data_IF_218481040161
#
_entry.id   IF_218481040161
#
_cell.length_a   1.000
_cell.length_b   1.000
_cell.length_c   1.000
_cell.angle_alpha   90.00
_cell.angle_beta   90.00
_cell.angle_gamma   90.00
#
_symmetry.space_group_name_H-M   'P 1'
#
loop_
_entity.id
_entity.type
_entity.pdbx_description
1 polymer ?
#
# COMPACT_ATOMS: atom_id res chain seq x y z
N UNK A 1 22.64 -8.98 -1.14
CA UNK A 1 21.73 -8.28 -1.06
C UNK A 1 20.94 -8.34 -1.20
N UNK A 2 19.24 -8.35 -0.27
CA UNK A 2 18.00 -8.55 -0.71
C UNK A 2 17.98 -7.61 -1.25
N UNK A 3 17.32 -7.38 -2.32
CA UNK A 3 16.17 -5.93 -2.73
C UNK A 3 14.64 -6.11 -2.66
N UNK A 4 14.10 -5.00 -2.65
CA UNK A 4 12.41 -5.12 -2.79
C UNK A 4 11.79 -3.87 -3.29
N UNK A 5 10.90 -4.34 -3.45
CA UNK A 5 10.13 -2.44 -4.04
C UNK A 5 8.69 -2.59 -2.94
N UNK A 6 8.75 -1.68 -2.75
CA UNK A 6 8.01 -0.98 -2.46
C UNK A 6 6.53 -0.05 -3.20
N UNK A 7 5.41 -0.84 -3.46
CA UNK A 7 4.14 -0.17 -4.43
C UNK A 7 3.67 0.09 -3.59
N UNK A 8 4.18 1.78 -3.66
CA UNK A 8 3.75 2.78 -3.33
C UNK A 8 1.65 3.30 -4.31
N UNK A 9 0.55 2.93 -3.26
CA UNK A 9 -0.53 3.01 -3.75
C UNK A 9 -1.12 4.12 -3.55
N UNK A 10 -2.60 4.08 -2.18
CA UNK A 10 -3.50 5.35 -1.80
C UNK A 10 -2.48 5.32 -0.15
N UNK A 11 -1.31 5.10 -0.09
CA UNK A 11 -0.35 4.77 1.40
C UNK A 11 0.34 5.87 1.15
N UNK A 12 0.64 7.02 0.45
CA UNK A 12 1.18 7.82 0.11
C UNK A 12 2.16 8.51 1.69
N UNK A 13 2.44 7.36 2.71
CA UNK A 13 2.85 7.76 3.45
C UNK A 13 4.19 7.26 4.42
N UNK A 14 5.06 8.16 4.82
CA UNK A 14 6.40 7.06 5.29
C UNK A 14 6.28 6.58 6.65
N UNK A 15 5.63 7.70 7.33
CA UNK A 15 5.31 7.12 8.82
C UNK A 15 4.22 5.79 9.12
N UNK A 16 4.14 5.01 9.74
CA UNK A 16 3.17 4.09 10.38
C UNK A 16 2.11 3.56 8.79
N UNK A 17 3.74 2.69 8.15
CA UNK A 17 2.79 2.34 7.11
C UNK A 17 3.65 1.07 7.19
N UNK A 18 2.67 -0.24 7.22
CA UNK A 18 2.88 -1.76 7.53
C UNK A 18 3.51 -2.11 6.34
N UNK A 19 3.41 -1.83 5.16
CA UNK A 19 4.10 -2.53 3.80
C UNK A 19 5.51 -1.81 4.11
N UNK A 20 5.86 -0.59 3.74
CA UNK A 20 6.92 0.16 4.06
C UNK A 20 7.94 -0.86 5.29
N UNK A 21 7.21 -0.64 6.33
CA UNK A 21 7.71 -1.28 7.70
C UNK A 21 8.52 -2.35 7.37
N UNK A 22 7.71 -3.33 6.55
CA UNK A 22 7.90 -4.94 6.42
C UNK A 22 9.13 -5.15 5.09
N UNK A 23 8.47 -3.99 4.09
CA UNK A 23 9.77 -4.51 3.08
C UNK A 23 11.23 -4.02 3.85
N UNK A 24 11.01 -2.92 4.34
CA UNK A 24 12.20 -2.15 5.15
C UNK A 24 12.92 -3.77 6.17
N UNK A 25 12.16 -4.48 6.94
CA UNK A 25 12.51 -5.21 7.58
C UNK A 25 13.25 -6.22 6.74
N UNK A 26 13.07 -6.63 5.63
CA UNK A 26 12.96 -7.80 5.17
C UNK A 26 13.89 -8.03 4.17
N UNK A 27 14.66 -6.52 3.53
CA UNK A 27 14.90 -6.31 2.61
C UNK A 27 16.26 -5.08 3.04
N UNK A 28 17.38 -5.26 2.14
CA UNK A 28 18.55 -4.61 2.77
C UNK A 28 18.61 -3.27 1.92
N UNK A 29 17.94 -3.32 0.48
CA UNK A 29 17.87 -2.47 -0.01
C UNK A 29 15.95 -2.31 -0.38
N UNK A 30 15.26 -1.13 -0.61
CA UNK A 30 14.20 -0.94 -1.27
C UNK A 30 13.91 0.48 -1.81
N UNK A 31 13.47 0.39 -3.01
CA UNK A 31 12.92 1.08 -4.11
C UNK A 31 11.34 1.18 -3.63
N UNK A 32 11.08 2.49 -4.13
CA UNK A 32 10.13 2.73 -3.67
C UNK A 32 9.06 3.13 -4.99
N UNK A 33 8.35 2.76 -5.97
CA UNK A 33 7.77 2.79 -6.64
C UNK A 33 6.35 3.14 -7.03
N UNK A 34 5.80 4.49 -7.68
CA UNK A 34 4.33 4.70 -7.89
C UNK A 34 4.16 4.78 -9.54
N UNK A 35 2.92 3.59 -9.45
CA UNK A 35 2.58 3.20 -11.46
C UNK A 35 1.51 4.80 -11.81
N UNK A 36 2.31 5.29 -12.58
CA UNK A 36 0.58 6.45 -13.14
C UNK A 36 -0.25 5.06 -14.38
N UNK A 37 -1.29 4.95 -14.29
CA UNK A 37 -2.18 3.91 -14.68
C UNK A 37 -2.86 5.07 -15.70
N UNK A 38 -2.74 4.94 -16.63
CA UNK A 38 -3.32 5.72 -18.09
C UNK A 38 -5.00 5.40 -17.40
N UNK A 39 -5.61 4.25 -17.33
CA UNK A 39 -7.14 4.09 -17.40
C UNK A 39 -7.56 4.84 -15.97
N UNK A 40 -6.26 5.09 -14.85
CA UNK A 40 -7.02 5.88 -13.93
C UNK A 40 -6.59 7.20 -14.22
N UNK A 41 -6.14 7.97 -14.68
CA UNK A 41 -5.41 9.13 -15.40
C UNK A 41 -6.29 9.93 -16.27
N UNK A 42 -7.08 9.16 -17.11
CA UNK A 42 -8.01 9.69 -18.33
C UNK A 42 -9.20 10.85 -17.84
N UNK A 43 -9.49 11.49 -18.65
CA UNK A 43 -10.45 12.27 -18.31
C UNK A 43 -11.86 11.88 -17.95
N UNK A 44 -12.81 11.90 -16.51
CA UNK A 44 -13.89 11.43 -16.44
C UNK A 44 -13.79 10.40 -15.01
N UNK A 45 -12.22 9.64 -15.12
CA UNK A 45 -12.66 9.24 -13.95
C UNK A 45 -11.52 9.16 -12.86
N UNK A 46 -10.81 10.37 -12.57
CA UNK A 46 -9.97 11.46 -11.62
C UNK A 46 -10.32 12.75 -12.06
N UNK A 47 -11.16 13.32 -10.82
CA UNK A 47 -11.36 14.76 -10.76
C UNK A 47 -10.19 15.53 -10.86
N UNK A 48 -9.97 17.13 -10.91
CA UNK A 48 -9.28 17.76 -10.99
C UNK A 48 -8.48 18.12 -9.64
N UNK A 49 -9.06 18.21 -8.55
CA UNK A 49 -9.46 18.34 -7.22
C UNK A 49 -8.52 16.88 -6.52
N UNK A 50 -8.95 15.86 -7.34
CA UNK A 50 -8.20 14.65 -6.44
C UNK A 50 -6.67 14.06 -6.97
N UNK A 51 -7.04 14.46 -8.23
CA UNK A 51 -5.59 14.34 -8.98
C UNK A 51 -4.23 15.39 -8.59
N UNK A 52 -5.19 16.86 -8.52
CA UNK A 52 -4.06 17.34 -7.75
C UNK A 52 -4.06 17.04 -6.43
N UNK A 53 -4.54 16.39 -5.62
CA UNK A 53 -4.28 16.21 -4.30
C UNK A 53 -3.22 14.54 -4.34
N UNK A 54 -3.49 13.93 -5.37
CA UNK A 54 -2.58 12.49 -5.71
C UNK A 54 -1.39 13.29 -6.00
N UNK A 55 -1.04 14.29 -6.89
CA UNK A 55 0.49 14.56 -7.03
C UNK A 55 1.18 15.17 -6.04
N UNK A 56 0.28 16.17 -5.39
CA UNK A 56 1.02 16.96 -4.42
C UNK A 56 1.73 16.09 -2.88
N UNK A 57 0.49 14.74 -3.21
CA UNK A 57 1.02 13.88 -1.79
C UNK A 57 2.33 13.45 -1.93
N UNK A 58 2.59 12.68 -3.98
CA UNK A 58 3.47 11.89 -4.24
C UNK A 58 4.86 13.23 -4.58
N UNK A 59 4.93 14.28 -4.47
CA UNK A 59 5.56 15.67 -4.18
C UNK A 59 6.34 15.22 -2.66
N UNK A 60 5.21 15.40 -2.23
CA UNK A 60 5.46 15.36 -0.35
C UNK A 60 6.67 14.18 0.20
N UNK A 61 5.52 13.18 -0.44
CA UNK A 61 6.31 12.06 -0.18
C UNK A 61 7.68 11.78 -0.81
N UNK A 62 8.02 11.94 -2.47
CA UNK A 62 9.61 12.61 -2.49
C UNK A 62 10.03 12.72 -1.82
N UNK A 63 9.82 13.79 -1.72
CA UNK A 63 10.88 15.08 -0.58
C UNK A 63 11.33 14.51 0.65
N UNK A 64 10.00 13.52 1.13
CA UNK A 64 10.24 13.03 2.76
C UNK A 64 11.25 11.83 2.28
N UNK A 65 11.01 10.96 0.82
CA UNK A 65 12.24 9.86 0.95
C UNK A 65 13.25 10.64 0.51
N UNK A 66 13.74 11.08 -0.31
CA UNK A 66 14.49 11.99 -0.42
C UNK A 66 15.78 12.68 0.56
N UNK A 67 14.88 13.00 1.64
CA UNK A 67 15.23 13.53 3.02
C UNK A 67 16.00 12.41 3.74
N UNK A 68 15.92 11.61 3.11
CA UNK A 68 16.06 9.90 4.06
C UNK A 68 17.39 9.49 3.57
N UNK A 69 18.11 9.62 2.25
CA UNK A 69 18.72 9.37 1.23
C UNK A 69 18.04 8.04 0.06
N UNK A 70 16.68 8.12 0.30
CA UNK A 70 16.19 7.08 -0.56
C UNK A 70 15.47 7.56 -1.69
N UNK A 71 14.81 7.15 -2.61
CA UNK A 71 14.41 7.66 -4.30
C UNK A 71 13.19 6.88 -4.06
N UNK A 72 12.44 7.61 -4.72
CA UNK A 72 10.96 7.53 -5.13
C UNK A 72 10.86 7.19 -6.37
N UNK A 73 10.71 6.07 -7.70
CA UNK A 73 10.70 6.35 -8.48
C UNK A 73 9.36 6.53 -9.42
N UNK A 74 8.85 6.88 -10.54
CA UNK A 74 7.45 6.79 -11.20
C UNK A 74 7.60 5.53 -12.08
N UNK A 75 6.77 4.81 -12.53
CA UNK A 75 6.37 4.42 -13.95
C UNK A 75 5.28 4.84 -14.14
N UNK A 76 4.76 4.63 -15.57
CA UNK A 76 4.28 4.56 -16.67
C UNK A 76 3.36 3.52 -17.21
N UNK A 77 1.94 2.98 -16.84
CA UNK A 77 1.51 1.98 -17.03
C UNK A 77 0.64 1.29 -15.86
N UNK A 78 0.43 0.54 -16.14
CA UNK A 78 0.36 -0.55 -15.23
C UNK A 78 0.99 -1.22 -14.15
N UNK A 79 0.77 -0.80 -13.09
CA UNK A 79 1.69 -1.77 -12.23
C UNK A 79 1.72 -3.55 -12.39
N UNK A 80 1.21 -4.10 -12.73
CA UNK A 80 1.50 -5.27 -13.63
C UNK A 80 1.97 -5.22 -14.62
N UNK A 81 2.36 -4.65 -15.43
CA UNK A 81 3.40 -4.46 -16.49
C UNK A 81 4.90 -3.65 -16.23
N UNK A 82 4.42 -2.42 -15.41
CA UNK A 82 5.87 -2.34 -15.33
C UNK A 82 6.46 -2.67 -14.01
N UNK A 83 5.58 -2.70 -12.82
CA UNK A 83 6.93 -3.44 -11.86
C UNK A 83 7.64 -4.56 -12.00
N UNK A 84 7.04 -5.37 -13.07
CA UNK A 84 8.13 -6.96 -13.28
C UNK A 84 9.27 -7.04 -14.11
N UNK A 85 8.98 -5.48 -14.56
CA UNK A 85 10.17 -5.53 -15.49
C UNK A 85 11.15 -4.48 -14.68
N UNK A 86 10.61 -3.33 -14.04
CA UNK A 86 11.85 -2.81 -12.94
C UNK A 86 12.40 -3.75 -12.12
N UNK A 87 11.33 -4.74 -11.40
CA UNK A 87 12.03 -6.11 -10.81
C UNK A 87 13.23 -6.76 -11.11
N UNK A 88 13.16 -7.20 -12.89
CA UNK A 88 14.25 -7.84 -13.54
C UNK A 88 15.31 -7.00 -13.61
N UNK A 89 15.16 -5.61 -13.86
CA UNK A 89 16.19 -4.76 -14.27
C UNK A 89 17.06 -4.21 -13.08
N UNK A 90 16.22 -3.82 -12.20
CA UNK A 90 17.26 -3.56 -10.70
C UNK A 90 17.64 -5.20 -9.93
N UNK A 91 17.17 -6.21 -10.46
CA UNK A 91 17.37 -7.25 -9.63
C UNK A 91 16.68 -7.58 -8.27
N UNK A 92 15.76 -7.17 -8.08
CA UNK A 92 14.30 -7.01 -6.63
C UNK A 92 14.03 -8.72 -7.11
N UNK A 93 13.62 -9.07 -5.35
CA UNK A 93 13.21 -10.51 -5.53
C UNK A 93 11.58 -10.51 -5.15
N UNK A 94 11.46 -9.32 -4.54
CA UNK A 94 10.29 -9.11 -3.52
C UNK A 94 9.32 -8.20 -3.97
N UNK A 95 8.15 -8.06 -4.28
CA UNK A 95 7.26 -6.46 -4.32
C UNK A 95 6.29 -6.31 -2.65
N UNK A 96 6.27 -5.00 -2.02
CA UNK A 96 5.08 -5.19 -0.81
C UNK A 96 4.27 -4.12 -1.55
N UNK A 97 2.74 -4.05 -0.78
CA UNK A 97 1.95 -2.84 -0.82
C UNK A 97 0.94 -3.13 0.16
N UNK A 98 0.30 -2.34 0.07
CA UNK A 98 -0.83 -2.06 0.89
C UNK A 98 -1.88 -2.88 -0.07
N UNK A 99 -2.81 -4.12 0.34
CA UNK A 99 -4.09 -4.33 0.19
C UNK A 99 -4.78 -3.34 -0.46
N UNK A 100 -6.06 -3.59 -1.28
CA UNK A 100 -6.76 -2.54 -1.39
C UNK A 100 -8.24 -3.72 -2.01
N UNK A 101 -9.75 -2.85 -1.64
CA UNK A 101 -10.67 -3.52 -1.15
C UNK A 101 -11.50 -3.56 -2.66
N UNK A 102 -11.36 -2.35 -3.49
CA UNK A 102 -12.44 -2.55 -4.79
C UNK A 102 -11.40 -3.36 -5.86
N UNK A 103 -12.52 -3.63 -6.73
CA UNK A 103 -12.43 -4.56 -7.65
C UNK A 103 -11.51 -4.35 -8.52
N UNK A 104 -11.04 -3.13 -8.91
CA UNK A 104 -10.00 -3.09 -9.92
C UNK A 104 -8.17 -2.69 -9.52
N UNK A 105 -8.69 -2.68 -8.59
CA UNK A 105 -7.30 -2.69 -7.15
C UNK A 105 -6.96 -4.05 -7.23
N UNK A 106 -7.75 -5.03 -6.73
CA UNK A 106 -7.70 -6.21 -6.38
C UNK A 106 -7.59 -7.27 -7.78
N UNK A 107 -7.86 -6.65 -8.57
CA UNK A 107 -7.57 -7.28 -10.01
C UNK A 107 -6.28 -7.18 -10.49
N UNK A 108 -5.74 -5.98 -10.53
CA UNK A 108 -4.55 -5.33 -10.70
C UNK A 108 -3.86 -5.71 -9.39
N UNK A 109 -3.27 -6.48 -8.39
CA UNK A 109 -3.11 -6.93 -6.96
C UNK A 109 -3.00 -8.88 -7.73
N UNK A 110 -3.80 -9.26 -8.22
CA UNK A 110 -4.09 -10.44 -9.02
C UNK A 110 -2.92 -10.81 -9.97
N UNK A 111 -3.00 -9.51 -10.63
CA UNK A 111 -2.56 -9.37 -11.98
C UNK A 111 -0.99 -9.73 -11.87
N UNK A 112 -0.56 -8.52 -10.93
CA UNK A 112 1.08 -8.20 -10.64
C UNK A 112 1.44 -9.83 -9.86
N UNK A 113 0.13 -10.25 -8.52
CA UNK A 113 1.06 -11.15 -8.50
C UNK A 113 0.86 -12.66 -8.88
N UNK A 114 0.91 -13.07 -10.09
CA UNK A 114 1.50 -13.60 -10.59
C UNK A 114 2.77 -13.81 -11.54
N UNK A 115 2.86 -12.87 -11.66
CA UNK A 115 4.06 -12.06 -12.58
C UNK A 115 5.16 -12.30 -11.32
N UNK A 116 5.16 -11.67 -10.11
CA UNK A 116 6.12 -11.73 -9.13
C UNK A 116 5.75 -12.06 -7.63
N UNK A 117 7.17 -12.05 -6.36
CA UNK A 117 6.30 -12.13 -5.24
C UNK A 117 5.88 -10.94 -4.46
N UNK A 118 4.42 -11.35 -4.40
CA UNK A 118 4.11 -9.77 -3.93
C UNK A 118 2.96 -10.38 -2.71
N UNK A 119 3.90 -9.70 -1.56
CA UNK A 119 3.38 -9.62 0.10
C UNK A 119 2.29 -7.74 -0.22
N UNK A 120 1.22 -8.58 0.34
CA UNK A 120 0.38 -7.25 0.68
C UNK A 120 0.08 -7.03 2.10
N UNK A 121 -0.06 -6.02 2.62
CA UNK A 121 -0.06 -6.44 4.25
C UNK A 121 -1.76 -4.96 4.30
N UNK A 122 -2.54 -5.64 5.10
CA UNK A 122 -3.58 -4.34 5.78
C UNK A 122 -3.18 -3.23 6.05
N UNK A 123 -3.43 -2.01 6.08
CA UNK A 123 -2.93 -1.19 6.52
C UNK A 123 -4.11 0.60 6.36
N UNK A 124 -5.15 -0.01 5.90
CA UNK A 124 -6.15 0.92 5.75
C UNK A 124 -7.45 0.99 6.90
N UNK A 125 -7.46 0.29 7.90
CA UNK A 125 -8.20 0.69 9.09
C UNK A 125 -7.27 1.24 10.70
N UNK A 126 -7.87 1.31 11.47
CA UNK A 126 -7.10 1.57 12.57
C UNK A 126 -7.04 0.30 13.58
N UNK A 127 -7.97 -0.90 12.75
CA UNK A 127 -8.29 -2.14 13.44
C UNK A 127 -8.19 -3.01 12.19
N UNK A 128 -7.54 -4.19 12.64
CA UNK A 128 -7.64 -5.12 12.12
C UNK A 128 -8.45 -6.33 11.89
N UNK A 129 -8.29 -7.08 11.64
CA UNK A 129 -9.36 -8.31 11.87
C UNK A 129 -9.21 -9.01 12.99
N UNK A 130 -7.46 -8.88 13.50
CA UNK A 130 -6.89 -9.77 14.64
C UNK A 130 -7.10 -9.21 15.80
N UNK A 131 -7.66 -7.44 15.43
CA UNK A 131 -7.12 -6.81 16.83
C UNK A 131 -9.19 -7.07 17.33
N UNK A 132 -9.72 -7.46 16.83
CA UNK A 132 -11.50 -7.91 16.99
C UNK A 132 -11.43 -8.82 17.71
N UNK A 133 -12.32 -8.56 19.11
CA UNK A 133 -12.32 -9.57 19.95
C UNK A 133 -13.36 -10.41 19.81
N UNK A 134 -13.44 -10.99 18.51
CA UNK A 134 -14.39 -11.76 17.82
C UNK A 134 -14.25 -12.39 16.27
N UNK A 135 -14.70 -13.54 15.89
CA UNK A 135 -14.35 -14.15 14.43
C UNK A 135 -14.98 -13.08 13.38
N UNK A 136 -14.77 -13.08 12.11
CA UNK A 136 -15.46 -11.81 11.73
C UNK A 136 -16.74 -12.86 11.45
N UNK A 137 -17.26 -14.24 11.28
CA UNK A 137 -17.85 -14.67 11.56
C UNK A 137 -19.07 -14.13 12.73
N UNK A 138 -18.70 -13.84 13.78
CA UNK A 138 -19.29 -13.78 15.14
C UNK A 138 -19.92 -12.77 15.24
N UNK A 139 -19.38 -11.71 14.00
CA UNK A 139 -19.29 -10.07 14.26
C UNK A 139 -21.13 -9.50 13.98
N UNK A 140 -21.06 -8.77 14.88
CA UNK A 140 -22.30 -8.47 15.21
C UNK A 140 -23.16 -7.69 13.81
N UNK A 141 -24.20 -8.06 13.57
CA UNK A 141 -24.92 -7.44 12.60
C UNK A 141 -25.17 -6.05 12.62
N UNK A 142 -25.19 -5.41 14.04
CA UNK A 142 -25.36 -4.24 14.32
C UNK A 142 -24.13 -3.45 14.85
N UNK A 143 -24.50 -1.95 14.53
CA UNK A 143 -23.09 -1.08 15.00
C UNK A 143 -23.09 -0.77 16.06
N UNK A 144 -24.46 -0.89 17.16
CA UNK A 144 -24.36 -0.46 18.73
C UNK A 144 -23.86 -1.94 19.50
N UNK A 145 -24.16 -2.96 18.85
CA UNK A 145 -22.90 -4.31 19.60
C UNK A 145 -21.94 -4.33 19.45
N UNK A 146 -21.52 -4.28 18.18
CA UNK A 146 -20.34 -3.93 17.55
C UNK A 146 -19.26 -3.08 18.25
N UNK A 147 -19.86 -1.45 18.31
CA UNK A 147 -18.98 -0.94 18.93
C UNK A 147 -18.50 -0.96 20.58
N UNK A 148 -19.92 -1.49 21.11
CA UNK A 148 -19.57 -1.79 22.67
C UNK A 148 -18.60 -2.93 23.15
N UNK A 149 -18.48 -3.74 21.90
CA UNK A 149 -17.66 -5.30 21.85
C UNK A 149 -16.55 -4.74 21.56
N UNK A 150 -15.71 -3.98 20.75
CA UNK A 150 -14.86 -3.38 20.43
C UNK A 150 -13.99 -2.86 21.31
N UNK A 151 -15.15 -1.07 21.87
CA UNK A 151 -14.47 -0.23 22.74
C UNK A 151 -13.85 -0.86 23.76
N UNK A 152 -14.70 -2.22 24.68
CA UNK A 152 -14.48 -2.52 25.52
C UNK A 152 -13.16 -3.56 25.94
N UNK A 153 -12.89 -4.02 24.65
CA UNK A 153 -11.78 -5.00 24.75
C UNK A 153 -10.15 -4.22 23.41
N UNK A 154 -10.50 -3.28 23.01
CA UNK A 154 -9.63 -2.59 22.20
C UNK A 154 -8.42 -2.15 22.59
N UNK A 155 -7.21 -3.16 22.11
CA UNK A 155 -5.76 -2.25 22.80
C UNK A 155 -5.52 -1.90 21.27
N UNK A 156 -5.14 0.41 21.28
CA UNK A 156 -4.32 0.63 20.40
C UNK A 156 -3.22 -0.26 19.80
N UNK A 157 -2.83 -0.35 18.36
CA UNK A 157 -1.77 -0.77 18.54
C UNK A 157 -0.82 0.71 18.13
N UNK A 158 0.88 0.47 18.71
CA UNK A 158 1.71 1.21 18.67
C UNK A 158 1.84 1.83 17.33
N UNK A 159 2.09 3.02 16.62
CA UNK A 159 2.21 3.74 15.69
C UNK A 159 3.67 2.92 15.32
N UNK A 160 3.58 2.52 14.10
CA UNK A 160 4.95 2.12 13.27
C UNK A 160 6.41 3.18 12.47
N UNK A 161 7.34 2.55 12.63
CA UNK A 161 8.50 3.84 12.80
C UNK A 161 8.27 4.43 10.76
#
# INVERSE_FOLDING_TARGET
MSKGIHWVRNDQRLSDNPALSKALSECEEVLLVYAFDDRIWQPGRIGPYRAKFILQSLDSLRQGVESLGGVLTFVHGRASGEIPQLMRSWGAERCYGQREDAWEETEEEKALGREVDLRLTEGKGLLEEEDLPFSLADMPGVFSPFRRKVEKNLTIRPELP
#
